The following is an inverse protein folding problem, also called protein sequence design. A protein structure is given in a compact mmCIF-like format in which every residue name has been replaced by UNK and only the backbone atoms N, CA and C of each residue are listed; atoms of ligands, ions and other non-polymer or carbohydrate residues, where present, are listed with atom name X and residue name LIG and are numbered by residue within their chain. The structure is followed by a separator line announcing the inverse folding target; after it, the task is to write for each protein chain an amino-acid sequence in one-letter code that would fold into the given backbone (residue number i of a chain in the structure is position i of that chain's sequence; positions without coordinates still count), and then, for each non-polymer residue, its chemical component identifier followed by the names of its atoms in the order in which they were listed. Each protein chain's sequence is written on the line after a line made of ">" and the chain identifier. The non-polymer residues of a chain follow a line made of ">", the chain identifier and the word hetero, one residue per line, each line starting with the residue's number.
data_IF_451478432418
#
_entry.id   IF_451478432418
#
_cell.length_a   1.000
_cell.length_b   1.000
_cell.length_c   1.000
_cell.angle_alpha   90.00
_cell.angle_beta   90.00
_cell.angle_gamma   90.00
#
_symmetry.space_group_name_H-M   'P 1'
#
loop_
_entity.id
_entity.type
_entity.pdbx_description
1 polymer ?
#
# COMPACT_ATOMS: atom_id res chain seq x y z
N UNK A 1 39.20 7.40 74.23
CA UNK A 1 38.12 8.31 73.63
C UNK A 1 38.32 8.07 71.62
N UNK A 2 37.49 7.08 71.29
CA UNK A 2 37.49 6.97 70.15
C UNK A 2 35.83 7.10 69.44
N UNK A 3 35.99 8.80 68.82
CA UNK A 3 35.03 8.75 67.85
C UNK A 3 34.98 8.48 66.59
N UNK A 4 33.73 7.52 66.83
CA UNK A 4 33.01 6.67 65.27
C UNK A 4 32.94 7.66 64.10
N UNK A 5 33.22 8.52 63.25
CA UNK A 5 32.05 8.66 62.40
C UNK A 5 31.81 7.57 61.51
N UNK A 6 29.84 7.69 61.28
CA UNK A 6 29.16 6.87 60.99
C UNK A 6 29.04 8.05 59.17
N UNK A 7 29.29 7.84 58.24
CA UNK A 7 29.38 7.72 56.98
C UNK A 7 28.11 7.43 56.21
N UNK A 8 26.71 7.77 56.34
CA UNK A 8 26.01 7.39 55.95
C UNK A 8 26.07 7.57 54.02
N UNK A 9 25.97 6.87 53.22
CA UNK A 9 25.88 6.25 51.96
C UNK A 9 24.28 6.63 51.57
N UNK A 10 23.60 7.88 51.38
CA UNK A 10 22.56 7.49 50.45
C UNK A 10 22.81 7.16 48.95
N UNK A 11 22.47 6.10 49.08
CA UNK A 11 22.29 5.59 47.66
C UNK A 11 20.98 5.58 46.92
N UNK A 12 21.36 6.82 45.67
CA UNK A 12 20.20 7.34 45.05
C UNK A 12 19.84 6.28 44.29
N UNK A 13 18.72 5.32 44.15
CA UNK A 13 18.15 4.64 43.56
C UNK A 13 17.58 5.10 41.93
N UNK A 14 18.16 5.52 41.21
CA UNK A 14 17.60 5.94 39.69
C UNK A 14 16.40 4.77 39.30
N UNK A 15 15.55 4.97 39.34
CA UNK A 15 14.87 4.30 38.48
C UNK A 15 14.23 4.75 37.54
N UNK A 16 15.21 4.33 36.35
CA UNK A 16 15.09 4.38 35.04
C UNK A 16 13.53 4.13 35.01
N UNK A 17 12.27 5.00 34.20
CA UNK A 17 11.33 4.54 34.04
C UNK A 17 11.31 3.90 32.58
N UNK A 18 12.01 2.92 32.29
CA UNK A 18 11.71 2.58 30.77
C UNK A 18 10.53 2.83 30.26
N UNK A 19 10.78 3.76 30.02
CA UNK A 19 9.19 4.30 28.77
C UNK A 19 8.82 3.14 27.40
N UNK A 20 8.12 1.73 27.93
CA UNK A 20 7.77 0.91 27.16
C UNK A 20 7.28 1.88 26.08
N UNK A 21 7.69 2.18 24.83
CA UNK A 21 6.89 2.75 23.63
C UNK A 21 6.24 1.48 23.34
N UNK A 22 5.21 1.70 23.40
CA UNK A 22 4.52 1.10 22.32
C UNK A 22 4.37 1.46 21.10
N UNK A 23 4.43 0.65 20.33
CA UNK A 23 5.26 0.84 18.62
C UNK A 23 3.53 1.09 18.56
N UNK A 24 3.21 2.38 17.89
CA UNK A 24 2.16 2.87 17.91
C UNK A 24 1.50 2.32 16.54
N UNK A 25 0.98 1.34 16.60
CA UNK A 25 0.63 0.28 15.08
C UNK A 25 -0.26 1.32 14.24
N UNK A 26 0.23 1.35 13.44
CA UNK A 26 -0.40 2.34 11.82
C UNK A 26 -1.35 1.57 11.26
N UNK A 27 -2.87 1.61 10.99
CA UNK A 27 -3.63 0.82 10.22
C UNK A 27 -4.52 1.13 9.51
N UNK A 28 -5.21 0.92 8.58
CA UNK A 28 -5.92 1.17 7.67
C UNK A 28 -6.34 0.43 6.36
N UNK A 29 -6.95 1.01 5.77
CA UNK A 29 -7.86 0.56 4.42
C UNK A 29 -6.31 0.46 3.39
N UNK A 30 -6.19 -0.62 2.45
CA UNK A 30 -5.42 -0.72 0.88
C UNK A 30 -6.07 -0.99 -0.27
N UNK A 31 -5.88 -0.88 -1.33
CA UNK A 31 -6.58 -0.90 -2.82
C UNK A 31 -5.40 -0.99 -3.41
N UNK A 32 -5.64 -1.87 -4.08
CA UNK A 32 -4.12 -2.53 -5.59
C UNK A 32 -4.90 -2.69 -6.74
N UNK A 33 -4.64 -1.92 -7.53
CA UNK A 33 -4.86 -2.53 -9.16
C UNK A 33 -3.51 -2.98 -10.03
N UNK A 34 -3.31 -3.40 -10.91
CA UNK A 34 -2.25 -3.78 -11.88
C UNK A 34 -2.72 -4.41 -12.98
N UNK A 35 -2.05 -3.98 -14.02
CA UNK A 35 -2.24 -4.22 -15.51
C UNK A 35 -2.01 -5.71 -15.55
N UNK A 36 -1.65 -6.84 -14.66
CA UNK A 36 -1.91 -8.36 -14.43
C UNK A 36 -3.05 -8.82 -13.94
N UNK A 37 -3.75 -9.48 -14.11
CA UNK A 37 -4.97 -10.26 -13.59
C UNK A 37 -4.43 -10.85 -12.32
N UNK A 38 -4.82 -10.78 -11.27
CA UNK A 38 -4.30 -11.24 -10.01
C UNK A 38 -4.92 -12.68 -9.47
N UNK A 39 -6.26 -12.74 -10.22
CA UNK A 39 -7.13 -13.69 -9.34
C UNK A 39 -7.67 -14.63 -11.39
N UNK A 40 -6.71 -15.33 -11.25
CA UNK A 40 -6.50 -16.31 -13.05
C UNK A 40 -5.76 -17.73 -12.58
N UNK A 41 -6.62 -18.60 -13.91
CA UNK A 41 -5.67 -19.83 -13.39
C UNK A 41 -4.21 -19.71 -14.22
N UNK A 42 -3.76 -20.37 -13.72
CA UNK A 42 -1.89 -20.72 -14.23
C UNK A 42 -1.94 -20.74 -16.52
N UNK A 43 -3.13 -21.18 -17.03
CA UNK A 43 -2.97 -20.87 -17.98
C UNK A 43 -3.34 -19.67 -19.16
N UNK A 44 -4.06 -18.88 -18.13
CA UNK A 44 -4.22 -17.58 -18.52
C UNK A 44 -3.66 -15.57 -17.42
N UNK A 45 -2.45 -16.58 -17.01
CA UNK A 45 -1.04 -15.85 -16.11
C UNK A 45 -0.44 -15.17 -17.45
N UNK A 46 -0.28 -13.74 -16.76
CA UNK A 46 0.00 -12.61 -17.74
C UNK A 46 1.46 -13.27 -18.89
N UNK A 47 2.32 -13.67 -18.04
CA UNK A 47 3.47 -13.99 -18.93
C UNK A 47 3.16 -15.48 -19.01
N UNK A 48 2.43 -16.49 -18.87
CA UNK A 48 2.10 -17.28 -20.02
C UNK A 48 1.18 -17.19 -21.37
N UNK A 49 0.86 -15.67 -21.17
CA UNK A 49 0.39 -15.45 -22.49
C UNK A 49 0.95 -14.27 -23.30
N UNK A 50 1.92 -14.49 -22.57
CA UNK A 50 3.16 -13.68 -23.14
C UNK A 50 2.61 -11.47 -23.00
N UNK A 51 2.13 -11.34 -22.02
CA UNK A 51 1.54 -9.79 -21.99
C UNK A 51 2.59 -9.46 -20.48
N UNK A 52 3.34 -8.48 -20.66
CA UNK A 52 3.63 -7.42 -19.52
C UNK A 52 3.04 -7.17 -18.60
N UNK A 53 2.52 -7.95 -17.35
CA UNK A 53 1.71 -6.67 -16.54
C UNK A 53 2.46 -6.44 -15.44
N UNK A 54 2.53 -4.45 -15.78
CA UNK A 54 4.16 -4.01 -15.26
C UNK A 54 3.50 -2.71 -14.57
N UNK A 55 2.69 -2.39 -14.92
CA UNK A 55 2.01 -1.45 -14.06
C UNK A 55 1.32 -1.82 -13.02
N UNK A 56 0.99 -0.97 -12.01
CA UNK A 56 0.08 -0.99 -10.82
C UNK A 56 -0.12 0.28 -10.45
N UNK A 57 -1.16 0.79 -9.22
CA UNK A 57 -1.59 1.58 -8.56
C UNK A 57 -1.63 1.05 -7.31
N UNK A 58 -0.79 1.34 -5.92
CA UNK A 58 -1.05 0.89 -5.04
C UNK A 58 -1.52 1.89 -3.86
N UNK A 59 -2.88 1.76 -3.15
CA UNK A 59 -3.27 3.20 -2.33
C UNK A 59 -3.54 2.89 -1.09
N UNK A 60 -3.14 3.79 0.17
CA UNK A 60 -3.40 3.48 1.35
C UNK A 60 -4.24 4.42 1.91
N UNK A 61 -5.13 4.52 2.88
CA UNK A 61 -5.91 5.46 3.62
C UNK A 61 -5.94 5.03 5.64
N UNK A 62 -4.84 5.56 5.74
CA UNK A 62 -4.84 5.64 7.10
C UNK A 62 -5.77 5.96 7.86
N UNK A 63 -6.59 5.03 8.61
CA UNK A 63 -7.48 5.24 9.64
C UNK A 63 -6.78 5.35 11.05
N UNK A 64 -5.50 4.78 11.78
CA UNK A 64 -5.09 5.10 12.51
C UNK A 64 -3.43 5.32 12.66
N UNK A 65 -2.88 6.10 13.28
CA UNK A 65 -1.50 5.83 13.52
C UNK A 65 -0.55 7.29 13.03
N UNK A 66 0.17 7.16 13.65
CA UNK A 66 1.27 7.82 13.14
C UNK A 66 2.71 7.16 12.54
N UNK A 67 3.41 7.65 11.94
CA UNK A 67 4.54 7.25 11.01
C UNK A 67 5.55 8.20 11.16
N UNK A 68 7.07 8.15 11.86
CA UNK A 68 8.27 8.78 12.09
C UNK A 68 7.36 9.76 12.92
N UNK A 69 6.75 9.60 13.85
CA UNK A 69 6.42 10.31 14.80
C UNK A 69 5.49 11.70 14.39
N UNK A 70 5.14 11.52 13.34
CA UNK A 70 3.57 12.17 12.56
C UNK A 70 2.54 11.53 12.69
N UNK A 71 1.35 12.26 12.91
CA UNK A 71 0.22 11.26 12.77
C UNK A 71 -0.57 11.36 11.62
N UNK A 72 -0.77 10.24 11.01
CA UNK A 72 -1.29 10.64 9.60
C UNK A 72 -2.95 9.99 9.39
N UNK A 73 -3.44 10.14 11.16
CA UNK A 73 -4.64 9.60 10.42
C UNK A 73 -5.56 10.37 9.63
N UNK A 74 -6.89 9.80 8.75
CA UNK A 74 -7.36 10.46 8.15
C UNK A 74 -6.73 10.38 6.52
N UNK A 75 -5.43 10.55 6.29
CA UNK A 75 -4.77 10.76 5.32
C UNK A 75 -4.22 9.61 4.50
N UNK A 76 -4.43 9.97 3.41
CA UNK A 76 -4.12 8.94 2.66
C UNK A 76 -2.71 9.26 1.43
N UNK A 77 -2.07 8.37 0.47
CA UNK A 77 -1.10 7.99 -0.18
C UNK A 77 -1.46 6.66 -0.81
N UNK A 78 -0.70 7.23 -2.45
CA UNK A 78 -1.14 6.55 -3.46
C UNK A 78 0.21 6.45 -4.03
N UNK A 79 0.44 4.97 -4.37
CA UNK A 79 1.84 4.71 -5.12
C UNK A 79 1.48 4.31 -6.40
N UNK A 80 2.11 4.87 -7.61
CA UNK A 80 1.78 4.81 -8.87
C UNK A 80 3.38 3.81 -9.51
N UNK A 81 3.13 2.66 -10.00
CA UNK A 81 4.23 2.14 -10.30
C UNK A 81 4.58 1.89 -12.12
N UNK A 82 5.72 1.43 -12.25
CA UNK A 82 5.78 1.07 -13.68
C UNK A 82 7.20 0.16 -13.47
N UNK A 83 6.79 -1.03 -13.71
CA UNK A 83 8.27 -1.92 -13.56
C UNK A 83 9.08 -2.42 -15.23
N UNK A 84 9.27 -3.68 -15.27
CA UNK A 84 10.03 -3.78 -16.19
C UNK A 84 9.85 -5.24 -16.52
N UNK A 85 9.45 -5.78 -15.89
CA UNK A 85 8.59 -6.97 -15.78
C UNK A 85 7.30 -7.27 -14.92
N UNK A 86 6.46 -8.59 -14.94
CA UNK A 86 5.15 -8.71 -14.86
C UNK A 86 5.09 -8.57 -13.16
N UNK A 87 4.43 -8.05 -12.46
CA UNK A 87 4.66 -7.61 -11.14
C UNK A 87 3.77 -8.46 -10.09
N UNK A 88 4.19 -9.16 -9.52
CA UNK A 88 4.05 -10.84 -8.92
C UNK A 88 4.46 -11.72 -9.37
N UNK A 89 4.98 -12.13 -10.82
CA UNK A 89 5.80 -13.03 -11.34
C UNK A 89 7.16 -13.71 -10.04
N UNK A 90 7.30 -14.93 -9.77
CA UNK A 90 8.13 -15.55 -9.46
C UNK A 90 9.69 -16.08 -10.03
N UNK A 91 9.21 -16.32 -11.11
CA UNK A 91 9.82 -16.44 -12.34
C UNK A 91 10.87 -15.28 -12.97
N UNK A 92 10.16 -13.55 -12.81
CA UNK A 92 10.32 -12.89 -13.66
C UNK A 92 11.03 -11.47 -12.43
N UNK A 93 12.03 -10.90 -12.69
CA UNK A 93 12.71 -10.07 -12.19
C UNK A 93 11.90 -8.42 -12.49
N UNK A 94 11.04 -8.06 -12.13
CA UNK A 94 10.21 -6.69 -12.42
C UNK A 94 10.82 -5.71 -12.28
N UNK A 95 12.48 -5.22 -12.11
CA UNK A 95 13.22 -4.35 -11.36
C UNK A 95 14.61 -3.69 -12.68
N UNK A 96 14.65 -2.60 -12.89
CA UNK A 96 14.11 -1.42 -12.45
C UNK A 96 13.01 -0.81 -12.17
N UNK A 97 12.05 -0.94 -11.03
CA UNK A 97 10.87 0.12 -11.44
C UNK A 97 10.87 1.19 -11.09
N UNK A 98 9.98 1.76 -11.69
CA UNK A 98 10.13 3.55 -11.68
C UNK A 98 8.34 4.07 -10.51
N UNK A 99 8.70 4.55 -9.67
CA UNK A 99 7.39 5.34 -9.30
C UNK A 99 7.25 6.33 -8.73
N UNK A 100 6.02 6.77 -8.72
CA UNK A 100 5.25 8.32 -8.40
C UNK A 100 4.72 8.07 -7.35
N UNK A 101 4.55 8.89 -6.35
CA UNK A 101 4.41 8.89 -4.87
C UNK A 101 3.01 10.20 -5.41
N UNK A 102 1.78 9.98 -4.97
CA UNK A 102 0.63 11.09 -4.47
C UNK A 102 0.32 11.13 -3.21
N UNK A 103 0.62 12.45 -2.34
CA UNK A 103 0.71 12.41 -1.40
C UNK A 103 -0.86 13.55 -1.10
N UNK A 104 -1.84 13.32 0.03
CA UNK A 104 -2.96 13.77 0.53
C UNK A 104 -2.33 15.54 0.45
N UNK A 105 -3.52 16.55 0.02
CA UNK A 105 -3.66 17.31 -0.18
C UNK A 105 -3.34 18.17 1.12
N UNK A 106 -4.26 17.67 1.74
CA UNK A 106 -4.34 17.85 3.35
C UNK A 106 -3.52 18.09 4.16
N UNK A 107 -2.40 17.07 3.61
CA UNK A 107 -1.09 16.63 4.66
C UNK A 107 -0.32 18.14 5.08
N UNK A 108 0.57 18.21 5.79
CA UNK A 108 1.03 19.46 6.29
C UNK A 108 2.30 19.25 5.61
N UNK A 109 3.42 19.63 5.06
CA UNK A 109 4.76 19.50 4.84
C UNK A 109 5.36 18.06 5.36
N UNK A 110 5.52 18.26 7.21
CA UNK A 110 6.22 17.06 8.03
C UNK A 110 5.27 14.88 7.96
N UNK A 111 3.78 15.71 7.39
CA UNK A 111 3.09 14.21 7.33
C UNK A 111 3.37 14.15 5.84
N UNK A 112 3.54 15.06 5.01
CA UNK A 112 3.89 14.45 3.30
C UNK A 112 4.67 14.05 3.48
N UNK A 113 6.33 14.48 4.40
CA UNK A 113 7.44 13.53 4.25
C UNK A 113 7.35 11.97 4.79
N UNK A 114 6.06 11.90 6.31
CA UNK A 114 5.94 10.49 6.91
C UNK A 114 4.91 9.95 5.95
N UNK A 115 3.97 10.51 4.87
CA UNK A 115 3.36 10.02 3.71
C UNK A 115 4.48 8.70 2.87
N UNK A 116 5.17 9.74 2.25
CA UNK A 116 6.16 9.19 0.90
C UNK A 116 7.03 8.07 2.12
N UNK A 117 7.36 8.03 3.20
CA UNK A 117 8.51 7.62 4.24
C UNK A 117 7.52 6.16 4.14
N UNK A 118 6.22 5.99 4.63
CA UNK A 118 5.33 5.34 4.50
C UNK A 118 4.92 4.38 3.10
N UNK A 119 4.67 4.94 2.64
CA UNK A 119 4.78 4.31 1.28
C UNK A 119 5.37 3.57 0.68
N UNK A 120 7.10 4.03 0.73
CA UNK A 120 8.03 3.47 0.50
C UNK A 120 8.56 2.27 1.50
N UNK A 121 7.58 2.15 2.87
CA UNK A 121 8.27 1.38 3.70
C UNK A 121 7.05 -0.18 3.53
N UNK A 122 5.94 0.80 3.15
CA UNK A 122 5.22 -0.53 2.94
C UNK A 122 4.89 -1.29 0.85
N UNK A 123 5.67 -0.50 -0.02
CA UNK A 123 5.58 -0.97 -1.00
C UNK A 123 6.83 -1.24 -1.47
N UNK A 124 7.75 -1.20 -0.47
CA UNK A 124 8.93 -1.57 -0.72
C UNK A 124 9.86 -1.53 -1.69
N UNK A 125 10.72 -1.68 -2.60
CA UNK A 125 11.56 -1.62 -3.66
C UNK A 125 11.15 -1.36 -4.99
N UNK A 126 9.40 -1.48 -5.03
CA UNK A 126 8.91 -1.13 -6.41
C UNK A 126 8.61 0.64 -5.96
N UNK A 127 8.31 1.12 -4.88
CA UNK A 127 8.45 2.68 -4.52
C UNK A 127 9.58 3.31 -4.05
N UNK A 128 10.68 2.98 -4.08
CA UNK A 128 12.16 3.11 -3.53
C UNK A 128 12.54 4.31 -4.47
N UNK A 129 12.56 4.18 -6.06
CA UNK A 129 12.85 5.12 -7.11
C UNK A 129 11.57 6.11 -7.43
N UNK A 130 11.07 6.64 -6.40
CA UNK A 130 10.12 7.60 -6.72
C UNK A 130 10.67 8.93 -7.89
N UNK A 131 10.33 8.80 -8.64
CA UNK A 131 10.70 9.65 -9.86
C UNK A 131 10.47 11.10 -9.63
N UNK A 132 8.94 10.88 -8.78
CA UNK A 132 8.26 12.37 -8.74
C UNK A 132 7.22 11.89 -7.25
N UNK A 133 7.25 12.99 -7.40
CA UNK A 133 6.19 13.56 -5.83
C UNK A 133 5.07 14.13 -6.36
N UNK A 134 3.98 14.05 -6.28
CA UNK A 134 2.73 14.61 -6.36
C UNK A 134 2.08 15.10 -5.41
N UNK A 135 1.22 16.11 -5.12
CA UNK A 135 0.28 16.42 -4.50
C UNK A 135 -0.99 16.65 -4.91
N UNK A 136 -1.87 16.26 -4.20
CA UNK A 136 -3.58 15.74 -4.91
C UNK A 136 -4.71 15.72 -4.15
N UNK A 137 -5.48 16.67 -4.19
CA UNK A 137 -6.79 15.65 -3.45
C UNK A 137 -7.14 13.89 -3.71
N UNK A 138 -7.04 13.18 -2.34
CA UNK A 138 -7.08 11.55 -2.80
C UNK A 138 -8.54 11.67 -1.84
N UNK A 139 -8.93 10.72 -2.32
CA UNK A 139 -10.47 10.31 -1.96
C UNK A 139 -10.13 8.72 -1.75
N UNK A 140 -10.44 8.01 -0.80
CA UNK A 140 -10.50 6.42 -0.76
C UNK A 140 -11.83 6.16 0.22
N UNK A 141 -12.36 5.16 -0.66
CA UNK A 141 -13.50 4.03 0.24
C UNK A 141 -13.56 3.30 -0.17
N UNK A 142 -13.66 2.33 0.65
CA UNK A 142 -13.89 0.60 1.16
C UNK A 142 -14.90 0.21 1.42
N UNK A 143 -15.51 -0.47 1.15
CA UNK A 143 -17.12 -1.19 1.32
C UNK A 143 -16.53 -2.26 2.00
N UNK A 144 -17.28 -2.28 3.35
CA UNK A 144 -16.52 -3.58 4.34
C UNK A 144 -17.96 -3.95 4.57
N UNK A 145 -18.33 -5.19 4.47
CA UNK A 145 -19.33 -6.09 4.25
C UNK A 145 -18.88 -7.37 5.48
N UNK A 146 -18.82 -6.74 6.48
CA UNK A 146 -18.62 -8.05 7.69
C UNK A 146 -16.71 -8.30 7.60
N UNK A 147 -16.53 -9.50 7.07
CA UNK A 147 -14.66 -9.92 6.83
C UNK A 147 -14.61 -9.88 5.43
N UNK A 148 -15.40 -9.49 4.30
CA UNK A 148 -15.26 -9.18 2.99
C UNK A 148 -15.27 -7.69 2.67
N UNK A 149 -13.76 -7.59 1.54
CA UNK A 149 -13.89 -6.64 1.02
C UNK A 149 -13.75 -7.26 -0.41
N UNK A 150 -14.22 -5.81 -1.43
CA UNK A 150 -14.24 -6.11 -2.70
C UNK A 150 -14.86 -4.65 -3.86
N UNK A 151 -15.34 -4.19 -3.28
CA UNK A 151 -16.05 -3.17 -3.49
C UNK A 151 -14.86 -1.79 -2.97
N UNK A 152 -14.52 -0.70 -3.41
CA UNK A 152 -13.58 0.33 -3.41
C UNK A 152 -13.56 1.30 -4.53
N UNK A 153 -13.21 2.85 -3.94
CA UNK A 153 -13.51 3.62 -4.83
C UNK A 153 -12.08 4.70 -4.14
N UNK A 154 -10.87 4.52 -5.29
CA UNK A 154 -9.72 5.29 -5.24
C UNK A 154 -9.94 6.74 -6.19
N UNK A 155 -9.56 7.94 -5.56
CA UNK A 155 -9.42 8.88 -6.63
C UNK A 155 -8.52 10.21 -6.10
N UNK A 156 -7.41 10.33 -7.03
CA UNK A 156 -6.29 10.96 -6.64
C UNK A 156 -6.29 12.17 -7.56
N UNK A 157 -6.87 13.00 -7.38
CA UNK A 157 -7.02 14.41 -8.47
C UNK A 157 -7.56 13.55 -9.96
N UNK A 158 -7.13 14.21 -10.62
CA UNK A 158 -6.71 13.59 -12.35
C UNK A 158 -5.66 13.24 -12.35
N UNK A 159 -4.87 12.69 -11.61
CA UNK A 159 -3.91 11.42 -11.98
C UNK A 159 -4.24 10.19 -11.89
N UNK A 160 -4.77 9.84 -10.89
CA UNK A 160 -4.98 8.30 -10.86
C UNK A 160 -6.28 7.84 -10.07
N UNK A 161 -7.16 7.40 -10.61
CA UNK A 161 -7.93 6.16 -10.00
C UNK A 161 -8.73 4.82 -9.96
N UNK A 162 -9.51 4.26 -9.19
CA UNK A 162 -9.27 2.71 -9.05
C UNK A 162 -11.08 3.17 -8.42
N UNK A 163 -11.66 2.02 -9.81
CA UNK A 163 -12.61 1.31 -8.97
C UNK A 163 -13.02 0.13 -8.95
N UNK A 164 -13.89 -0.37 -8.01
CA UNK A 164 -13.28 -2.11 -7.74
C UNK A 164 -14.84 -2.90 -7.56
N UNK A 165 -15.32 -3.78 -8.08
CA UNK A 165 -16.18 -4.72 -7.30
C UNK A 165 -15.95 -6.27 -6.91
N UNK A 166 -16.61 -6.69 -5.96
CA UNK A 166 -16.47 -7.83 -5.79
C UNK A 166 -16.18 -9.47 -6.87
N UNK A 167 -15.60 -10.20 -6.35
CA UNK A 167 -15.50 -11.06 -7.97
C UNK A 167 -17.41 -11.93 -8.01
N UNK A 168 -17.39 -12.34 -8.67
CA UNK A 168 -18.69 -13.18 -9.22
C UNK A 168 -18.54 -14.46 -9.47
N UNK A 169 -19.62 -15.19 -9.82
CA UNK A 169 -19.51 -16.57 -10.43
C UNK A 169 -19.41 -15.79 -11.98
N UNK A 170 -19.89 -14.86 -12.91
CA UNK A 170 -19.15 -14.69 -13.86
C UNK A 170 -17.57 -14.86 -14.44
N UNK A 171 -16.92 -14.30 -13.22
CA UNK A 171 -14.85 -14.07 -13.13
C UNK A 171 -14.30 -15.52 -13.25
N UNK A 172 -15.13 -16.83 -13.65
CA UNK A 172 -14.47 -18.15 -13.74
C UNK A 172 -14.22 -18.00 -15.17
N UNK A 173 -13.15 -17.85 -15.55
CA UNK A 173 -12.96 -18.08 -16.63
C UNK A 173 -12.61 -20.11 -17.64
N UNK A 174 -11.83 -20.44 -16.64
CA UNK A 174 -11.43 -21.95 -16.73
C UNK A 174 -11.85 -22.59 -15.61
N UNK A 175 -12.29 -22.33 -14.14
CA UNK A 175 -12.72 -23.40 -13.03
C UNK A 175 -11.36 -23.44 -12.10
N UNK A 176 -10.47 -23.10 -12.28
CA UNK A 176 -9.11 -23.49 -11.68
C UNK A 176 -8.83 -21.96 -11.08
N UNK A 177 -9.31 -20.93 -11.23
CA UNK A 177 -9.07 -19.48 -11.00
C UNK A 177 -8.52 -19.37 -9.50
N UNK A 178 -7.30 -18.99 -8.61
CA UNK A 178 -7.15 -18.81 -7.52
C UNK A 178 -6.39 -17.48 -7.03
N UNK A 179 -5.68 -17.06 -6.84
CA UNK A 179 -5.26 -15.67 -6.63
C UNK A 179 -3.78 -15.99 -6.72
N UNK A 180 -3.60 -16.05 -8.03
CA UNK A 180 -2.20 -16.43 -8.97
C UNK A 180 -0.80 -15.45 -8.36
N UNK A 181 -0.95 -14.24 -8.25
CA UNK A 181 -0.03 -13.16 -7.93
C UNK A 181 -0.40 -12.40 -6.58
N UNK A 182 -0.22 -12.52 -5.08
CA UNK A 182 0.25 -12.02 -4.01
C UNK A 182 -0.06 -10.67 -4.49
N UNK A 183 -0.74 -9.80 -3.16
CA UNK A 183 -0.67 -8.81 -3.22
C UNK A 183 1.03 -8.29 -3.44
N UNK A 184 1.03 -6.99 -3.95
CA UNK A 184 2.23 -6.47 -3.84
C UNK A 184 2.84 -5.56 -2.75
N UNK A 185 2.05 -4.91 -1.14
CA UNK A 185 2.34 -4.80 -0.49
C UNK A 185 1.54 -5.54 0.72
N UNK A 186 2.20 -6.16 2.00
CA UNK A 186 1.82 -6.39 3.27
C UNK A 186 0.39 -5.60 3.83
N UNK A 187 -0.09 -6.77 3.73
CA UNK A 187 -1.84 -6.70 3.70
C UNK A 187 -2.01 -7.65 5.18
N UNK A 188 -3.15 -7.41 6.63
CA UNK A 188 -3.60 -8.13 7.29
C UNK A 188 -4.58 -8.82 6.56
N UNK A 189 -5.29 -8.58 6.03
CA UNK A 189 -6.40 -8.63 4.91
C UNK A 189 -6.42 -8.67 3.61
N UNK A 190 -6.47 -9.13 2.86
CA UNK A 190 -7.06 -8.85 1.74
C UNK A 190 -7.69 -9.88 0.71
N UNK A 191 -8.56 -9.33 -0.07
CA UNK A 191 -9.49 -9.93 -1.35
C UNK A 191 -9.13 -9.91 -2.35
N UNK A 192 -8.79 -10.80 -3.51
CA UNK A 192 -8.88 -10.38 -5.04
C UNK A 192 -10.37 -9.86 -5.38
N UNK A 193 -10.12 -8.52 -6.56
CA UNK A 193 -11.22 -8.37 -7.06
C UNK A 193 -11.35 -7.75 -8.50
N UNK A 194 -12.29 -7.28 -9.27
CA UNK A 194 -12.49 -6.59 -10.08
C UNK A 194 -12.09 -5.38 -10.46
N UNK A 195 -11.02 -4.70 -10.70
CA UNK A 195 -10.80 -3.11 -11.48
C UNK A 195 -11.98 -2.87 -12.81
N UNK A 196 -12.70 -2.59 -12.11
CA UNK A 196 -13.89 -1.75 -13.11
C UNK A 196 -13.72 -0.92 -14.10
N UNK A 197 -12.33 0.15 -13.00
CA UNK A 197 -11.45 0.59 -13.41
C UNK A 197 -10.20 0.55 -12.98
N UNK A 198 -9.41 1.11 -13.73
CA UNK A 198 -7.61 1.21 -13.36
C UNK A 198 -7.39 2.57 -14.19
N UNK A 199 -6.97 3.20 -13.40
CA UNK A 199 -6.40 4.48 -14.38
C UNK A 199 -5.29 5.38 -13.84
N UNK A 200 -4.14 5.44 -14.93
CA UNK A 200 -3.03 6.89 -14.41
C UNK A 200 -2.86 7.77 -15.65
N UNK A 201 -3.05 9.25 -15.05
CA UNK A 201 -3.09 9.61 -16.58
C UNK A 201 -1.64 10.97 -16.02
N UNK A 202 -0.53 10.42 -14.80
CA UNK A 202 -0.07 11.16 -14.22
C UNK A 202 1.19 11.57 -14.75
N UNK A 203 1.81 12.60 -14.64
CA UNK A 203 3.26 12.54 -15.04
C UNK A 203 4.57 12.01 -14.60
N UNK A 204 6.00 11.48 -14.97
CA UNK A 204 6.59 10.88 -14.49
C UNK A 204 7.10 9.58 -14.94
N UNK A 205 6.20 8.77 -15.48
CA UNK A 205 6.32 6.90 -16.00
C UNK A 205 6.48 7.22 -17.20
N UNK A 206 6.02 8.33 -18.04
CA UNK A 206 6.31 8.19 -19.40
C UNK A 206 5.26 7.57 -20.22
N UNK A 207 3.79 7.15 -19.40
CA UNK A 207 3.11 6.11 -19.92
C UNK A 207 2.11 6.65 -19.05
N UNK A 208 0.64 6.72 -19.48
CA UNK A 208 -0.82 6.40 -19.26
C UNK A 208 -1.68 5.23 -19.59
N UNK A 209 -2.21 4.91 -18.87
CA UNK A 209 -2.84 3.97 -19.12
C UNK A 209 -4.28 3.99 -18.62
N UNK A 210 -5.38 3.38 -19.20
CA UNK A 210 -7.09 2.82 -18.33
C UNK A 210 -7.24 1.51 -19.11
N UNK A 211 -7.44 0.61 -18.06
CA UNK A 211 -7.92 -0.77 -17.81
C UNK A 211 -9.58 -0.74 -17.38
N UNK A 212 -10.04 -1.46 -17.88
CA UNK A 212 -11.55 -1.97 -17.33
C UNK A 212 -11.72 -3.35 -17.17
N UNK A 213 -12.48 -3.63 -16.66
CA UNK A 213 -12.87 -5.16 -16.10
C UNK A 213 -12.40 -6.34 -15.91
N UNK A 214 -10.60 -6.23 -15.10
CA UNK A 214 -9.54 -6.66 -15.37
C UNK A 214 -9.50 -7.30 -13.64
N UNK A 215 -9.50 -8.66 -13.69
CA UNK A 215 -9.77 -9.64 -12.35
C UNK A 215 -8.10 -9.14 -11.46
N UNK A 216 -7.90 -8.27 -11.24
CA UNK A 216 -6.35 -7.20 -11.00
C UNK A 216 -6.19 -6.42 -10.16
N UNK A 217 -7.56 -6.79 -9.01
CA UNK A 217 -7.46 -5.90 -7.93
C UNK A 217 -7.55 -6.52 -6.64
N UNK A 218 -7.09 -5.85 -5.51
CA UNK A 218 -6.69 -6.13 -4.02
C UNK A 218 -7.55 -5.30 -2.89
N UNK A 219 -8.54 -5.63 -3.02
CA UNK A 219 -9.15 -4.83 -1.18
C UNK A 219 -9.01 -5.45 -0.41
N UNK A 220 -8.29 -4.47 1.08
CA UNK A 220 -8.23 -4.83 2.14
C UNK A 220 -7.64 -3.85 3.34
N UNK A 221 -7.15 -4.39 4.04
CA UNK A 221 -6.45 -3.99 4.95
C UNK A 221 -5.21 -4.22 5.75
N UNK A 222 -4.60 -3.03 6.67
CA UNK A 222 -3.05 -3.29 6.87
C UNK A 222 -2.95 -3.00 8.24
N UNK A 223 -2.08 -3.55 8.74
CA UNK A 223 -1.84 -2.84 10.32
C UNK A 223 -0.03 -3.11 10.36
N UNK A 224 0.70 -2.22 10.74
CA UNK A 224 2.48 -2.10 10.76
C UNK A 224 2.23 -1.56 12.14
#
# INVERSE_FOLDING_TARGET
>A
MQRYLMLAAAAALVMGVSSIGFAQQISGDYVETRSADVYTGPCFANSEVNLVGNEAIMAWRVSRGQWNGANLEGLSVVGVVRANGTLGDPYENPYPAKAVIIVDQNATPVQRQALISFAQAMGGELLSNAVRVEVAPIDIEVEHVGMHFGKASVQAGSLAGIQTRSLGAKDHLCGNEETFYPPLAETSHSMPAVALVDQYNGPGLGVSWTLHDKRSAFVGSFSK
#
